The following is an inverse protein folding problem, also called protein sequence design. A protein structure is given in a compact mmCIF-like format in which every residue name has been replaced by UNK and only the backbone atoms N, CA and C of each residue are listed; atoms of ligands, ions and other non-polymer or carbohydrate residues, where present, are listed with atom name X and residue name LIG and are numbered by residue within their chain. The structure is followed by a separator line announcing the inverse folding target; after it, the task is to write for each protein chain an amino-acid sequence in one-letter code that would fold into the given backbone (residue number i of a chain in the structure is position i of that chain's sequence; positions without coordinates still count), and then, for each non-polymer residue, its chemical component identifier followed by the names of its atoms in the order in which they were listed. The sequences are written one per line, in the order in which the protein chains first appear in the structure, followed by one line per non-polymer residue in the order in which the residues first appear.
data_IF_064182037045
#
_entry.id   IF_064182037045
#
_cell.length_a   1.000
_cell.length_b   1.000
_cell.length_c   1.000
_cell.angle_alpha   90.00
_cell.angle_beta   90.00
_cell.angle_gamma   90.00
#
_symmetry.space_group_name_H-M   'P 1'
#
loop_
_entity.id
_entity.type
_entity.pdbx_description
1 polymer ?
#
# COMPACT_ATOMS: atom_id res chain seq x y z
N UNK A 1 4.17 34.24 26.02
CA UNK A 1 6.10 33.27 26.39
C UNK A 1 6.27 33.34 24.89
N UNK A 2 7.11 33.36 24.99
CA UNK A 2 8.19 33.66 23.42
C UNK A 2 8.35 32.18 23.04
N UNK A 3 8.09 31.69 21.87
CA UNK A 3 7.81 30.42 20.98
C UNK A 3 9.38 30.72 20.43
N UNK A 4 9.95 31.50 19.90
CA UNK A 4 11.18 31.65 19.36
C UNK A 4 12.22 31.59 20.27
N UNK A 5 12.08 31.88 21.14
CA UNK A 5 13.21 31.46 22.59
C UNK A 5 13.25 29.95 22.85
N UNK A 6 12.61 28.98 22.78
CA UNK A 6 12.70 27.90 22.43
C UNK A 6 12.86 27.20 21.39
N UNK A 7 12.87 27.94 20.29
CA UNK A 7 13.27 26.93 18.70
C UNK A 7 14.67 27.77 18.23
N UNK A 8 15.02 29.17 19.27
CA UNK A 8 16.27 29.28 18.87
C UNK A 8 17.60 28.21 19.98
N UNK A 9 16.97 28.41 21.15
CA UNK A 9 17.42 27.23 22.02
C UNK A 9 17.89 25.93 21.64
N UNK A 10 16.51 24.98 20.92
CA UNK A 10 16.73 23.81 20.64
C UNK A 10 17.41 23.96 19.37
N UNK A 11 17.60 24.80 18.06
CA UNK A 11 18.81 24.90 17.83
C UNK A 11 20.24 24.90 17.92
N UNK A 12 20.26 25.83 18.78
CA UNK A 12 21.57 25.41 19.88
C UNK A 12 22.24 24.53 20.32
N UNK A 13 21.18 23.56 20.68
CA UNK A 13 21.19 22.59 21.44
C UNK A 13 21.48 21.48 20.32
N UNK A 14 20.72 21.28 18.94
CA UNK A 14 21.13 20.36 18.15
C UNK A 14 22.40 20.51 17.75
N UNK A 15 22.84 22.07 17.55
CA UNK A 15 24.42 21.93 17.24
C UNK A 15 26.20 21.42 17.92
N UNK A 16 25.30 21.37 19.21
CA UNK A 16 26.02 20.66 20.70
C UNK A 16 26.22 19.36 20.38
N UNK A 17 24.90 18.63 20.38
CA UNK A 17 24.91 17.17 20.27
C UNK A 17 24.46 17.13 18.65
N UNK A 18 25.34 17.40 17.65
CA UNK A 18 25.47 16.95 16.62
C UNK A 18 25.20 15.80 15.28
N UNK A 19 26.14 14.65 16.06
CA UNK A 19 26.21 13.60 15.66
C UNK A 19 24.76 12.77 15.81
N UNK A 20 24.53 12.58 17.26
CA UNK A 20 23.22 11.81 17.60
C UNK A 20 21.60 12.25 17.07
N UNK A 21 22.06 13.99 17.56
CA UNK A 21 20.91 14.32 16.30
C UNK A 21 20.41 13.73 15.08
N UNK A 22 21.42 13.95 14.30
CA UNK A 22 22.00 13.75 12.82
C UNK A 22 21.11 12.08 12.23
N UNK A 23 22.07 11.17 13.46
CA UNK A 23 21.64 10.28 13.15
C UNK A 23 20.60 9.78 13.64
N UNK A 24 19.24 10.57 14.46
CA UNK A 24 18.49 10.41 14.66
C UNK A 24 17.30 10.94 13.58
N UNK A 25 17.52 12.05 13.33
CA UNK A 25 16.93 12.22 12.04
C UNK A 25 17.00 12.06 10.10
N UNK A 26 18.27 11.03 10.31
CA UNK A 26 18.29 9.74 8.99
C UNK A 26 18.00 8.66 9.70
N UNK A 27 17.36 8.32 10.81
CA UNK A 27 16.48 7.21 10.69
C UNK A 27 15.02 7.94 10.47
N UNK A 28 14.11 8.73 11.15
CA UNK A 28 13.65 9.22 10.75
C UNK A 28 13.25 9.29 9.44
N UNK A 29 14.01 9.64 8.57
CA UNK A 29 14.08 10.16 6.97
C UNK A 29 13.76 8.90 6.33
N UNK A 30 14.90 7.74 6.64
CA UNK A 30 14.74 6.75 5.95
C UNK A 30 13.27 5.93 6.20
N UNK A 31 12.65 5.60 7.59
CA UNK A 31 11.58 5.39 8.02
C UNK A 31 10.19 6.31 7.24
N UNK A 32 10.40 7.45 7.08
CA UNK A 32 9.62 8.06 6.38
C UNK A 32 9.49 8.14 4.72
N UNK A 33 10.48 7.88 4.47
CA UNK A 33 10.68 7.57 3.09
C UNK A 33 10.36 5.90 2.44
N UNK A 34 10.79 4.98 3.50
CA UNK A 34 9.93 3.20 3.48
C UNK A 34 8.38 4.00 3.07
N UNK A 35 7.74 4.16 4.47
CA UNK A 35 6.05 4.16 4.93
C UNK A 35 5.38 4.95 2.89
N UNK A 36 6.59 6.35 2.86
CA UNK A 36 5.91 7.12 1.83
C UNK A 36 5.87 6.21 0.86
N UNK A 37 7.18 5.51 0.19
CA UNK A 37 6.96 4.73 -0.93
C UNK A 37 5.89 3.05 -1.10
N UNK A 38 6.12 2.58 0.25
CA UNK A 38 4.98 1.88 0.46
C UNK A 38 3.71 1.69 0.34
N UNK A 39 3.15 3.00 1.01
CA UNK A 39 1.51 3.10 1.99
C UNK A 39 1.15 3.13 0.12
N UNK A 40 1.46 4.19 -0.95
CA UNK A 40 1.08 3.78 -2.50
C UNK A 40 0.48 2.68 -3.00
N UNK A 41 2.01 2.17 -2.68
CA UNK A 41 1.94 0.68 -3.26
C UNK A 41 0.95 -0.14 -3.05
N UNK A 42 0.58 -0.59 -1.61
CA UNK A 42 0.31 -1.67 -0.94
C UNK A 42 -1.32 -0.67 -1.58
N UNK A 43 -1.92 0.45 -1.48
CA UNK A 43 -3.16 0.84 -1.65
C UNK A 43 -3.66 0.43 -2.90
N UNK A 44 -2.46 0.66 -4.35
CA UNK A 44 -2.55 0.39 -5.59
C UNK A 44 -3.12 -0.90 -5.63
N UNK A 45 -1.74 -1.57 -5.53
CA UNK A 45 -2.42 -3.09 -5.02
C UNK A 45 -4.22 -3.97 -4.26
N UNK A 46 -3.98 -3.03 -3.43
CA UNK A 46 -5.38 -3.71 -2.57
C UNK A 46 -6.45 -3.18 -3.26
N UNK A 47 -6.42 -1.87 -3.51
CA UNK A 47 -7.34 -1.04 -4.81
C UNK A 47 -8.06 -2.22 -6.39
N UNK A 48 -6.78 -2.20 -6.97
CA UNK A 48 -7.35 -2.93 -8.12
C UNK A 48 -7.27 -4.84 -7.76
N UNK A 49 -7.05 -5.21 -7.05
CA UNK A 49 -7.29 -6.32 -6.47
C UNK A 49 -9.09 -6.16 -6.09
N UNK A 50 -9.22 -5.27 -4.86
CA UNK A 50 -10.81 -5.35 -4.45
C UNK A 50 -11.45 -4.99 -6.05
N UNK A 51 -11.48 -4.12 -6.81
CA UNK A 51 -11.96 -3.82 -8.10
C UNK A 51 -12.26 -5.64 -8.64
N UNK A 52 -11.10 -6.12 -9.20
CA UNK A 52 -11.59 -7.48 -9.57
C UNK A 52 -12.20 -8.48 -8.69
N UNK A 53 -11.63 -8.15 -7.40
CA UNK A 53 -12.56 -9.18 -6.42
C UNK A 53 -14.27 -8.26 -6.49
N UNK A 54 -14.81 -7.44 -6.78
CA UNK A 54 -16.01 -6.86 -6.87
C UNK A 54 -16.45 -7.19 -8.43
N UNK A 55 -16.08 -7.53 -9.10
CA UNK A 55 -15.93 -8.15 -10.39
C UNK A 55 -16.34 -9.65 -10.27
N UNK A 56 -16.17 -10.71 -9.37
CA UNK A 56 -16.53 -12.00 -9.48
C UNK A 56 -16.97 -12.77 -10.71
N UNK A 57 -16.33 -12.79 -11.24
CA UNK A 57 -17.05 -13.31 -12.63
C UNK A 57 -15.92 -14.73 -12.64
N UNK A 58 -16.70 -15.94 -12.90
CA UNK A 58 -16.13 -17.71 -13.79
C UNK A 58 -16.29 -17.28 -15.08
N UNK A 59 -15.33 -17.27 -15.92
CA UNK A 59 -15.05 -17.06 -17.32
C UNK A 59 -15.44 -18.50 -17.90
N UNK A 60 -16.43 -18.74 -18.74
CA UNK A 60 -16.75 -20.45 -19.41
C UNK A 60 -16.56 -19.48 -20.62
N UNK A 61 -14.97 -20.17 -21.60
CA UNK A 61 -15.15 -20.46 -23.00
C UNK A 61 -15.26 -21.44 -23.69
N UNK A 62 -15.91 -21.00 -24.90
CA UNK A 62 -16.56 -22.23 -25.60
C UNK A 62 -15.40 -22.31 -26.47
N UNK A 63 -15.28 -23.31 -26.91
CA UNK A 63 -14.47 -23.79 -27.84
C UNK A 63 -15.12 -23.08 -29.38
N UNK A 64 -13.60 -22.68 -30.26
CA UNK A 64 -13.30 -22.40 -31.55
C UNK A 64 -14.04 -22.59 -32.64
N UNK A 65 -14.92 -23.59 -32.84
CA UNK A 65 -15.70 -24.30 -33.26
C UNK A 65 -17.53 -24.64 -32.95
N UNK A 66 -17.51 -24.07 -31.81
CA UNK A 66 -18.84 -23.84 -31.27
C UNK A 66 -19.76 -23.03 -31.91
N UNK A 67 -20.92 -23.62 -32.54
CA UNK A 67 -22.03 -22.96 -33.45
C UNK A 67 -23.01 -21.93 -31.86
N UNK A 68 -23.70 -20.84 -32.82
CA UNK A 68 -25.30 -20.24 -31.72
C UNK A 68 -25.82 -21.08 -31.09
N UNK A 69 -26.61 -22.22 -31.78
CA UNK A 69 -26.94 -23.04 -31.02
C UNK A 69 -26.16 -24.06 -29.62
N UNK A 70 -24.76 -24.29 -29.58
CA UNK A 70 -24.33 -24.71 -28.64
C UNK A 70 -24.10 -23.48 -27.76
N UNK A 71 -23.69 -22.21 -28.03
CA UNK A 71 -23.83 -20.65 -26.86
C UNK A 71 -25.24 -21.24 -26.46
N UNK A 72 -26.56 -20.76 -26.89
CA UNK A 72 -27.44 -21.02 -26.34
C UNK A 72 -27.75 -22.39 -25.33
N UNK A 73 -27.19 -23.23 -25.52
CA UNK A 73 -27.50 -24.83 -24.97
C UNK A 73 -27.09 -24.37 -23.65
N UNK A 74 -25.35 -24.12 -23.82
CA UNK A 74 -24.67 -24.14 -22.59
C UNK A 74 -24.63 -22.65 -21.54
N UNK A 75 -25.67 -21.63 -22.45
CA UNK A 75 -25.96 -20.88 -21.58
C UNK A 75 -27.35 -21.08 -20.47
N UNK A 76 -28.21 -21.73 -21.29
CA UNK A 76 -29.31 -22.37 -20.37
C UNK A 76 -28.72 -23.05 -19.16
N UNK A 77 -28.08 -24.32 -19.21
CA UNK A 77 -27.24 -24.97 -18.72
C UNK A 77 -26.80 -24.05 -17.15
N UNK A 78 -25.69 -23.10 -17.82
CA UNK A 78 -25.16 -22.40 -16.45
C UNK A 78 -25.95 -21.54 -15.83
N UNK A 79 -27.10 -21.18 -16.78
CA UNK A 79 -28.13 -20.48 -15.70
C UNK A 79 -29.24 -21.12 -14.89
N UNK A 80 -29.31 -22.80 -15.52
CA UNK A 80 -29.58 -23.86 -14.59
C UNK A 80 -29.18 -23.96 -13.09
N UNK A 81 -27.67 -23.99 -12.89
CA UNK A 81 -26.63 -24.18 -11.76
C UNK A 81 -27.09 -23.54 -10.99
N UNK A 82 -27.42 -24.46 -9.81
CA UNK A 82 -27.69 -23.61 -8.43
C UNK A 82 -26.31 -23.15 -8.08
N UNK A 83 -26.52 -21.37 -7.38
CA UNK A 83 -25.48 -20.34 -7.21
C UNK A 83 -24.99 -19.76 -8.30
N UNK A 84 -25.83 -19.82 -9.41
CA UNK A 84 -25.67 -18.68 -10.44
C UNK A 84 -26.19 -17.36 -10.30
N UNK A 85 -26.04 -16.08 -9.87
CA UNK A 85 -26.75 -14.71 -10.30
C UNK A 85 -27.05 -14.57 -11.60
N UNK A 86 -26.19 -14.41 -12.25
CA UNK A 86 -26.30 -13.90 -13.84
C UNK A 86 -25.36 -14.28 -14.57
N UNK A 87 -25.66 -14.76 -15.91
CA UNK A 87 -24.77 -15.01 -16.95
C UNK A 87 -24.80 -14.28 -18.06
N UNK A 88 -23.39 -13.57 -18.28
CA UNK A 88 -23.45 -12.54 -19.58
C UNK A 88 -22.74 -13.31 -20.72
N UNK A 89 -23.37 -13.16 -21.75
CA UNK A 89 -22.73 -13.78 -22.81
C UNK A 89 -22.08 -12.01 -23.63
N UNK A 90 -20.05 -12.54 -24.10
CA UNK A 90 -19.56 -12.30 -24.24
C UNK A 90 -19.00 -12.20 -25.64
N UNK A 91 -19.11 -11.93 -26.55
CA UNK A 91 -18.59 -12.67 -28.24
C UNK A 91 -17.16 -12.06 -28.40
N UNK A 92 -16.50 -12.90 -28.58
CA UNK A 92 -15.26 -12.47 -29.48
C UNK A 92 -14.94 -11.37 -30.01
N UNK A 93 -16.07 -11.03 -31.02
CA UNK A 93 -15.51 -9.20 -31.29
C UNK A 93 -15.83 -8.18 -30.22
N UNK A 94 -17.01 -8.54 -29.28
CA UNK A 94 -17.20 -7.63 -28.41
C UNK A 94 -15.72 -7.54 -27.02
N UNK A 95 -15.36 -8.92 -26.82
CA UNK A 95 -14.14 -9.23 -25.78
C UNK A 95 -12.50 -8.33 -26.79
N UNK A 96 -12.87 -8.61 -27.88
CA UNK A 96 -11.73 -7.74 -29.04
C UNK A 96 -12.03 -6.66 -28.52
N UNK A 97 -12.92 -5.84 -29.03
CA UNK A 97 -12.91 -4.09 -28.97
C UNK A 97 -12.88 -4.06 -27.55
N UNK A 98 -13.10 -4.62 -26.28
CA UNK A 98 -12.76 -4.24 -25.44
C UNK A 98 -11.49 -4.26 -24.62
N UNK A 99 -10.45 -5.06 -25.01
CA UNK A 99 -9.39 -5.05 -24.86
C UNK A 99 -8.38 -4.76 -25.85
N UNK A 100 -8.82 -4.69 -27.09
CA UNK A 100 -7.85 -3.69 -27.90
C UNK A 100 -8.46 -1.64 -27.28
N UNK A 101 -9.57 -1.57 -26.63
CA UNK A 101 -9.60 -0.19 -25.48
C UNK A 101 -8.50 0.25 -24.66
N UNK A 102 -7.98 -1.31 -23.86
CA UNK A 102 -7.31 -1.23 -23.30
C UNK A 102 -5.95 -1.33 -23.22
N UNK A 103 -5.78 -2.19 -24.47
CA UNK A 103 -4.18 -2.25 -24.65
C UNK A 103 -4.56 -2.38 -26.21
N UNK A 104 -4.04 -1.09 -26.98
CA UNK A 104 -4.05 -1.04 -28.48
C UNK A 104 -2.59 -1.28 -28.91
N UNK A 105 -2.10 -1.36 -28.30
CA UNK A 105 -0.80 -1.53 -29.05
C UNK A 105 -0.31 -2.78 -28.87
N UNK A 106 -0.59 -3.74 -27.90
CA UNK A 106 -0.44 -5.24 -27.78
C UNK A 106 -0.92 -6.06 -28.92
N UNK A 107 -2.74 -5.63 -29.03
CA UNK A 107 -3.32 -6.42 -30.14
C UNK A 107 -3.19 -5.72 -31.49
N UNK A 108 -2.50 -4.45 -32.09
CA UNK A 108 -2.21 -4.18 -32.90
C UNK A 108 -1.31 -5.41 -33.81
N UNK A 109 -0.36 -5.97 -33.01
CA UNK A 109 0.84 -6.94 -33.47
C UNK A 109 -0.02 -7.83 -34.14
N UNK A 110 -1.31 -8.39 -33.53
CA UNK A 110 -1.50 -9.74 -33.52
C UNK A 110 -2.70 -10.36 -34.80
N UNK A 111 -2.96 -8.93 -35.51
CA UNK A 111 -3.70 -9.08 -36.66
C UNK A 111 -5.11 -9.46 -36.47
N UNK A 112 -5.16 -10.85 -36.22
CA UNK A 112 -6.48 -11.88 -35.98
C UNK A 112 -6.99 -11.81 -34.62
N UNK A 113 -7.90 -12.04 -34.21
CA UNK A 113 -8.93 -11.73 -32.99
C UNK A 113 -8.33 -13.51 -32.45
N UNK A 114 -7.34 -13.35 -31.44
CA UNK A 114 -7.38 -14.75 -30.38
C UNK A 114 -8.46 -14.96 -29.34
N UNK A 115 -9.30 -14.13 -29.30
CA UNK A 115 -10.08 -14.41 -28.14
C UNK A 115 -11.77 -15.66 -28.63
N UNK A 116 -11.84 -16.52 -27.82
CA UNK A 116 -12.94 -17.54 -27.93
C UNK A 116 -14.15 -16.13 -27.06
N UNK A 117 -15.40 -16.88 -27.68
CA UNK A 117 -16.53 -16.63 -26.92
C UNK A 117 -16.76 -16.86 -25.63
N UNK A 118 -17.28 -15.88 -24.88
CA UNK A 118 -17.14 -16.40 -23.38
C UNK A 118 -18.27 -16.44 -22.53
N UNK A 119 -18.61 -16.96 -21.63
CA UNK A 119 -19.99 -16.50 -20.80
C UNK A 119 -18.92 -16.31 -19.69
N UNK A 120 -19.46 -14.84 -19.30
CA UNK A 120 -19.23 -14.38 -18.30
C UNK A 120 -19.99 -14.33 -16.73
N UNK A 121 -19.98 -15.54 -15.91
CA UNK A 121 -20.69 -15.99 -14.61
C UNK A 121 -20.56 -15.43 -13.38
N UNK A 122 -21.79 -14.46 -12.76
CA UNK A 122 -21.62 -14.25 -11.53
C UNK A 122 -22.22 -14.91 -10.68
N UNK A 123 -21.86 -15.18 -9.69
CA UNK A 123 -22.02 -16.24 -8.54
C UNK A 123 -22.78 -15.70 -7.97
N UNK A 124 -23.93 -16.04 -7.10
CA UNK A 124 -24.99 -15.09 -6.09
C UNK A 124 -23.75 -14.94 -4.48
N UNK A 125 -23.17 -15.74 -4.12
CA UNK A 125 -22.11 -15.71 -3.33
C UNK A 125 -20.42 -15.55 -3.81
N UNK A 126 -19.81 -15.03 -3.41
CA UNK A 126 -18.62 -14.53 -3.33
C UNK A 126 -17.59 -15.92 -3.07
N UNK A 127 -18.21 -16.38 -2.03
CA UNK A 127 -17.57 -16.97 -1.63
C UNK A 127 -17.51 -18.26 -2.56
N UNK A 128 -18.65 -18.66 -3.19
CA UNK A 128 -19.02 -20.26 -3.83
C UNK A 128 -18.23 -20.19 -4.96
N UNK A 129 -17.30 -19.15 -5.62
CA UNK A 129 -16.93 -19.31 -6.78
C UNK A 129 -16.13 -20.80 -7.06
N UNK A 130 -15.25 -21.09 -6.43
CA UNK A 130 -14.70 -22.31 -6.38
C UNK A 130 -15.41 -23.89 -6.57
N UNK A 131 -16.58 -23.76 -5.54
CA UNK A 131 -17.32 -24.53 -6.03
C UNK A 131 -18.30 -24.71 -7.40
N UNK A 132 -19.00 -23.41 -7.60
CA UNK A 132 -19.15 -23.04 -9.31
C UNK A 132 -18.44 -23.60 -10.34
N UNK A 133 -17.45 -23.79 -9.84
CA UNK A 133 -16.37 -24.26 -10.68
C UNK A 133 -16.18 -25.47 -10.63
N UNK A 134 -15.72 -26.25 -9.67
CA UNK A 134 -16.16 -27.96 -9.53
C UNK A 134 -17.53 -28.04 -9.95
N UNK A 135 -18.90 -27.27 -10.09
CA UNK A 135 -19.65 -27.88 -10.47
C UNK A 135 -19.95 -27.63 -12.20
N UNK A 136 -19.23 -26.32 -12.35
CA UNK A 136 -19.49 -26.25 -13.99
C UNK A 136 -18.40 -27.30 -14.83
N UNK A 137 -17.23 -27.45 -14.18
CA UNK A 137 -15.99 -28.58 -14.59
C UNK A 137 -15.54 -29.32 -13.22
N UNK A 138 -16.27 -30.41 -13.19
CA UNK A 138 -15.90 -31.07 -11.87
C UNK A 138 -14.30 -32.17 -12.56
N UNK A 139 -13.56 -32.16 -11.53
CA UNK A 139 -11.99 -32.55 -11.77
C UNK A 139 -12.27 -34.33 -11.86
N UNK A 140 -11.89 -34.63 -12.96
CA UNK A 140 -11.77 -36.26 -13.32
C UNK A 140 -10.87 -37.20 -12.58
N UNK A 141 -10.30 -38.06 -12.57
CA UNK A 141 -9.56 -39.26 -12.12
C UNK A 141 -8.37 -39.16 -12.05
N UNK A 142 -8.03 -38.26 -13.43
CA UNK A 142 -7.18 -37.88 -13.97
C UNK A 142 -5.94 -36.52 -14.12
N UNK A 143 -6.50 -35.87 -13.28
CA UNK A 143 -5.84 -34.51 -13.25
C UNK A 143 -6.83 -33.70 -14.48
N UNK A 144 -7.42 -34.13 -15.59
CA UNK A 144 -8.57 -33.43 -16.47
C UNK A 144 -9.67 -32.94 -15.19
N UNK A 145 -10.36 -31.61 -16.49
CA UNK A 145 -11.35 -31.14 -15.84
C UNK A 145 -12.40 -31.61 -16.99
N UNK A 146 -13.46 -32.27 -16.78
CA UNK A 146 -14.83 -32.51 -17.49
C UNK A 146 -15.75 -31.38 -17.56
N UNK A 147 -16.01 -30.38 -18.34
CA UNK A 147 -16.77 -29.17 -18.36
C UNK A 147 -18.54 -30.03 -18.40
N UNK A 148 -19.42 -29.69 -18.21
CA UNK A 148 -20.75 -30.16 -18.05
C UNK A 148 -21.53 -30.28 -19.26
N UNK A 149 -21.02 -29.03 -20.47
CA UNK A 149 -20.84 -29.10 -21.35
C UNK A 149 -19.87 -29.88 -22.78
N UNK A 150 -19.71 -30.74 -23.57
CA UNK A 150 -18.79 -31.07 -24.61
C UNK A 150 -18.45 -29.77 -25.90
N UNK A 151 -18.90 -28.63 -25.47
CA UNK A 151 -19.00 -27.26 -26.34
C UNK A 151 -17.88 -26.25 -25.05
N UNK A 152 -17.87 -26.54 -24.11
CA UNK A 152 -17.18 -25.65 -23.46
C UNK A 152 -15.52 -26.43 -23.53
N UNK A 153 -14.41 -25.23 -23.60
CA UNK A 153 -13.17 -25.50 -23.52
C UNK A 153 -12.54 -25.38 -22.04
N UNK A 154 -12.65 -24.69 -21.49
CA UNK A 154 -11.91 -24.32 -20.16
C UNK A 154 -12.83 -23.44 -19.56
N UNK A 155 -13.12 -23.70 -18.01
CA UNK A 155 -13.78 -23.39 -16.65
C UNK A 155 -12.99 -22.51 -16.18
N UNK A 156 -12.19 -21.01 -16.53
CA UNK A 156 -11.26 -20.29 -15.59
C UNK A 156 -12.18 -19.80 -14.90
N UNK A 157 -11.59 -19.54 -13.32
CA UNK A 157 -11.81 -18.53 -12.60
C UNK A 157 -10.73 -16.97 -12.57
N UNK A 158 -11.25 -16.06 -12.73
CA UNK A 158 -10.17 -14.84 -12.94
C UNK A 158 -9.66 -15.09 -12.15
N UNK A 159 -9.73 -15.48 -10.30
CA UNK A 159 -9.51 -14.73 -9.35
C UNK A 159 -8.14 -15.53 -9.26
N UNK A 160 -7.62 -17.06 -9.96
CA UNK A 160 -5.85 -17.60 -9.47
C UNK A 160 -4.84 -17.20 -9.75
N UNK A 161 -5.28 -16.04 -10.82
CA UNK A 161 -4.25 -14.75 -11.56
C UNK A 161 -4.32 -14.21 -10.29
N UNK A 162 -5.28 -13.70 -10.04
CA UNK A 162 -5.45 -12.34 -8.77
C UNK A 162 -5.32 -12.54 -7.65
N UNK A 163 -5.27 -14.05 -6.93
CA UNK A 163 -4.79 -14.64 -5.94
C UNK A 163 -3.26 -14.87 -5.63
N UNK A 164 -2.56 -14.93 -7.11
CA UNK A 164 -1.12 -14.36 -6.63
C UNK A 164 -0.77 -13.39 -6.94
N UNK A 165 -1.68 -12.08 -7.30
CA UNK A 165 -1.29 -10.99 -6.81
C UNK A 165 -1.71 -10.60 -5.21
N UNK A 166 -2.44 -11.14 -5.12
CA UNK A 166 -2.96 -10.68 -3.64
C UNK A 166 -2.14 -11.50 -2.73
N UNK A 167 -1.32 -13.02 -2.63
CA UNK A 167 -0.87 -13.50 -1.76
C UNK A 167 0.29 -12.45 -1.91
N UNK A 168 0.92 -12.26 -2.78
CA UNK A 168 2.07 -11.35 -3.32
C UNK A 168 2.14 -10.25 -2.40
N UNK A 169 1.28 -9.64 -2.29
CA UNK A 169 0.88 -7.97 -1.70
C UNK A 169 0.45 -8.38 0.01
N UNK A 170 0.48 -9.87 0.47
CA UNK A 170 0.19 -9.47 1.72
C UNK A 170 1.58 -9.85 2.35
N UNK A 171 2.26 -10.31 1.21
CA UNK A 171 3.68 -11.07 2.10
C UNK A 171 4.62 -9.28 1.67
N UNK A 172 3.82 -8.30 0.92
CA UNK A 172 4.76 -7.15 0.95
C UNK A 172 4.45 -6.42 2.38
N UNK A 173 2.83 -6.39 1.98
CA UNK A 173 2.37 -5.51 3.47
C UNK A 173 3.05 -6.34 4.81
N UNK A 174 3.27 -7.61 5.03
CA UNK A 174 3.82 -7.82 6.13
C UNK A 174 5.12 -7.70 6.76
N UNK A 175 5.69 -7.40 5.13
CA UNK A 175 7.45 -7.07 4.95
C UNK A 175 7.31 -5.76 5.89
N UNK A 176 6.52 -4.82 5.06
CA UNK A 176 6.80 -3.57 5.06
C UNK A 176 6.23 -3.13 6.65
N UNK A 177 5.26 -3.57 7.22
CA UNK A 177 4.72 -3.72 8.51
C UNK A 177 6.01 -4.07 9.70
N UNK A 178 6.58 -4.93 9.55
CA UNK A 178 7.61 -5.15 10.28
C UNK A 178 8.85 -4.15 9.99
N UNK A 179 8.94 -4.16 9.25
CA UNK A 179 10.33 -3.25 8.71
C UNK A 179 9.69 -1.51 9.42
N UNK A 180 8.74 -1.38 9.01
CA UNK A 180 8.36 -0.19 9.91
C UNK A 180 7.89 -0.06 11.10
N UNK A 181 7.27 -1.31 11.62
CA UNK A 181 7.36 -1.29 13.25
C UNK A 181 9.11 -1.27 13.94
N UNK A 182 9.88 -1.81 13.07
CA UNK A 182 11.64 -1.79 13.28
C UNK A 182 11.78 -0.43 13.31
N UNK A 183 11.81 0.32 12.30
CA UNK A 183 12.13 1.70 11.88
C UNK A 183 11.71 2.53 13.00
N UNK A 184 10.57 2.46 13.29
CA UNK A 184 9.90 3.29 14.39
C UNK A 184 10.41 3.03 15.65
N UNK A 185 10.55 1.67 15.66
CA UNK A 185 11.26 1.73 17.25
C UNK A 185 12.70 1.94 17.26
N UNK A 186 13.80 2.03 16.40
CA UNK A 186 14.99 2.55 16.12
C UNK A 186 14.91 4.14 16.22
N UNK A 187 13.98 4.80 15.80
CA UNK A 187 13.60 6.04 15.72
C UNK A 187 13.11 6.67 17.33
N UNK A 188 12.90 5.83 17.75
CA UNK A 188 11.98 5.89 19.04
C UNK A 188 13.61 5.76 19.97
N UNK A 189 14.29 5.18 20.04
CA UNK A 189 15.39 4.87 20.73
C UNK A 189 16.54 5.70 20.49
N UNK A 190 16.89 5.91 19.11
CA UNK A 190 17.41 7.12 18.84
C UNK A 190 17.59 8.25 19.53
N UNK A 191 16.40 8.93 19.07
CA UNK A 191 15.81 10.30 19.59
C UNK A 191 15.89 10.01 21.45
N UNK A 192 15.44 9.15 22.10
CA UNK A 192 15.38 8.79 23.75
C UNK A 192 17.04 9.33 23.95
N UNK A 193 18.03 8.19 23.03
CA UNK A 193 19.05 8.76 23.31
C UNK A 193 19.77 10.02 22.92
N UNK A 194 19.63 11.02 21.93
CA UNK A 194 19.66 11.86 21.88
C UNK A 194 19.49 13.11 22.54
N UNK A 195 18.38 13.04 23.02
CA UNK A 195 17.36 13.94 24.43
C UNK A 195 18.51 13.64 25.65
N UNK A 196 18.91 12.06 26.07
CA UNK A 196 19.10 12.00 27.34
C UNK A 196 20.91 12.32 26.84
N UNK A 197 21.30 12.69 26.18
CA UNK A 197 22.87 14.03 25.90
C UNK A 197 22.48 15.21 25.87
N UNK A 198 21.24 15.27 25.04
CA UNK A 198 21.13 16.83 25.47
C UNK A 198 20.83 17.27 27.06
N UNK A 199 20.05 16.24 27.53
CA UNK A 199 19.86 16.88 29.34
C UNK A 199 21.65 16.66 30.13
N UNK A 200 21.79 15.50 29.39
CA UNK A 200 22.99 15.27 30.48
C UNK A 200 24.64 16.63 30.14
N UNK A 201 24.50 17.07 28.91
CA UNK A 201 24.82 18.47 28.05
C UNK A 201 24.56 19.50 28.94
N UNK A 202 23.43 19.32 29.30
CA UNK A 202 22.47 20.89 30.06
C UNK A 202 22.22 20.62 32.06
N UNK A 203 22.93 19.37 32.53
CA UNK A 203 22.14 19.41 33.74
C UNK A 203 22.79 20.40 34.26
N UNK A 204 23.32 20.81 34.96
CA UNK A 204 23.74 22.20 35.93
C UNK A 204 22.40 23.06 35.33
N UNK A 205 21.96 23.71 34.24
CA UNK A 205 21.24 24.38 33.96
C UNK A 205 19.43 23.75 34.10
N UNK A 206 19.47 22.85 34.20
CA UNK A 206 18.60 21.67 34.76
C UNK A 206 18.19 21.62 36.87
N UNK A 207 19.72 21.65 37.05
CA UNK A 207 19.50 21.78 38.51
C UNK A 207 19.54 23.22 38.90
N UNK A 208 19.59 24.16 38.51
CA UNK A 208 19.31 25.57 39.01
C UNK A 208 17.99 25.65 38.42
N UNK A 209 17.68 25.37 37.68
CA UNK A 209 15.71 25.35 37.25
C UNK A 209 14.94 24.86 38.45
N UNK A 210 15.37 23.44 38.85
CA UNK A 210 14.76 22.70 39.73
C UNK A 210 14.69 23.66 41.08
N UNK A 211 15.87 24.32 41.63
CA UNK A 211 16.35 24.96 42.91
C UNK A 211 15.75 25.68 42.70
N UNK A 212 15.11 26.66 41.71
CA UNK A 212 14.09 28.03 41.79
C UNK A 212 12.52 27.56 41.66
N UNK A 213 12.15 26.33 41.93
CA UNK A 213 10.72 25.70 41.77
C UNK A 213 10.39 25.68 40.21
N UNK A 214 10.92 25.56 39.73
CA UNK A 214 10.11 25.23 37.88
C UNK A 214 9.86 23.95 37.93
N UNK A 215 8.40 23.62 37.34
CA UNK A 215 7.32 22.20 37.33
C UNK A 215 8.87 21.72 36.17
N UNK A 216 8.51 19.80 36.49
CA UNK A 216 8.77 18.85 35.15
C UNK A 216 8.38 19.22 34.27
N UNK A 217 7.17 19.77 34.14
CA UNK A 217 7.06 19.97 32.83
C UNK A 217 7.38 20.64 32.19
N UNK A 218 7.58 21.86 32.60
CA UNK A 218 8.52 22.98 32.23
C UNK A 218 10.02 23.19 31.93
N UNK A 219 10.65 21.91 32.30
CA UNK A 219 11.75 21.25 32.52
C UNK A 219 11.49 20.55 31.36
N UNK A 220 10.69 19.85 30.59
CA UNK A 220 10.92 18.76 29.55
C UNK A 220 10.64 19.61 28.38
N UNK A 221 9.59 20.39 27.91
CA UNK A 221 9.41 21.21 27.10
C UNK A 221 10.56 21.63 26.19
N UNK A 222 11.63 22.45 26.51
CA UNK A 222 12.97 22.37 25.57
C UNK A 222 13.25 20.69 24.72
N UNK A 223 13.49 20.03 25.67
CA UNK A 223 13.59 18.29 25.03
C UNK A 223 12.88 18.06 24.05
N UNK A 224 11.55 17.85 24.11
CA UNK A 224 10.80 17.81 23.42
C UNK A 224 10.18 18.63 22.14
N UNK A 225 10.93 19.58 22.36
CA UNK A 225 10.60 20.46 21.24
C UNK A 225 11.75 20.13 20.18
N UNK A 226 12.87 19.96 20.73
CA UNK A 226 14.11 19.41 20.00
C UNK A 226 14.00 18.13 19.65
N UNK A 227 13.17 16.97 20.49
CA UNK A 227 13.04 15.90 19.45
C UNK A 227 12.09 16.47 18.31
N UNK A 228 10.97 17.13 18.38
CA UNK A 228 10.08 17.49 17.30
C UNK A 228 10.18 18.06 16.49
N UNK A 229 11.91 18.85 16.66
CA UNK A 229 12.30 19.41 15.19
C UNK A 229 13.21 18.82 14.58
N UNK A 230 13.80 17.50 15.31
CA UNK A 230 14.56 16.19 14.55
C UNK A 230 13.75 15.91 13.68
N UNK A 231 12.56 15.35 14.42
CA UNK A 231 11.32 14.45 13.82
C UNK A 231 11.10 15.15 12.36
N UNK A 232 11.00 16.36 12.74
CA UNK A 232 10.29 17.33 11.56
C UNK A 232 11.21 17.33 10.12
N UNK A 233 12.43 17.50 10.77
CA UNK A 233 13.37 17.76 9.49
C UNK A 233 13.43 16.67 9.05
N UNK A 234 13.43 15.47 9.35
CA UNK A 234 13.57 14.12 8.94
C UNK A 234 12.40 14.04 7.88
N UNK A 235 11.26 13.84 8.39
CA UNK A 235 10.36 14.19 7.62
C UNK A 235 9.99 14.99 6.65
N UNK A 236 10.07 16.47 6.59
CA UNK A 236 10.45 17.07 5.81
C UNK A 236 11.41 16.71 4.21
N UNK A 237 13.08 16.20 4.95
CA UNK A 237 13.47 15.92 3.96
C UNK A 237 13.02 14.65 3.07
N UNK A 238 12.62 13.32 3.99
CA UNK A 238 12.00 12.36 3.38
C UNK A 238 10.56 13.08 2.36
N UNK A 239 9.74 13.90 2.18
CA UNK A 239 8.99 14.18 1.48
C UNK A 239 9.60 15.24 0.29
N UNK A 240 10.31 16.16 0.34
CA UNK A 240 11.43 16.08 -0.37
C UNK A 240 12.06 15.26 -1.52
N UNK A 241 12.33 14.32 -0.65
CA UNK A 241 12.89 13.34 -2.09
C UNK A 241 12.20 12.49 -2.37
N UNK A 242 10.71 12.22 -1.76
CA UNK A 242 10.16 11.47 -2.26
C UNK A 242 9.14 12.60 -3.61
N UNK A 243 8.58 13.62 -3.44
CA UNK A 243 8.70 14.22 -4.22
C UNK A 243 9.26 14.76 -5.35
N UNK A 244 10.75 14.77 -5.31
CA UNK A 244 11.40 14.88 -6.62
C UNK A 244 11.82 13.46 -7.33
N UNK A 245 11.71 12.54 -6.35
CA UNK A 245 11.53 10.97 -7.36
C UNK A 245 9.74 10.76 -7.56
N UNK A 246 9.19 11.27 -7.42
CA UNK A 246 7.66 11.22 -8.12
C UNK A 246 7.73 12.39 -9.54
N UNK A 247 8.66 13.55 -9.32
CA UNK A 247 8.39 14.22 -10.81
C UNK A 247 9.68 13.40 -11.65
N UNK A 248 10.70 12.83 -10.92
CA UNK A 248 11.76 12.75 -11.70
C UNK A 248 11.80 11.23 -12.34
N UNK A 249 11.02 10.17 -11.60
CA UNK A 249 11.04 8.94 -12.22
C UNK A 249 9.11 8.68 -12.32
N UNK A 250 8.65 8.93 -11.64
CA UNK A 250 7.15 8.19 -11.96
C UNK A 250 6.03 9.43 -12.83
N UNK A 251 6.41 10.62 -12.95
CA UNK A 251 5.78 11.77 -14.02
C UNK A 251 5.72 11.42 -15.42
N UNK A 252 7.29 11.15 -15.73
CA UNK A 252 7.71 10.59 -16.84
C UNK A 252 7.08 9.27 -17.02
N UNK A 253 7.25 8.25 -16.40
CA UNK A 253 6.78 6.82 -16.77
C UNK A 253 5.61 6.93 -17.07
N UNK A 254 4.40 7.51 -16.64
CA UNK A 254 3.03 7.91 -16.92
C UNK A 254 2.35 8.42 -18.27
N UNK A 255 3.59 9.41 -18.73
CA UNK A 255 3.54 10.00 -19.90
C UNK A 255 3.67 9.34 -20.82
N UNK A 256 5.22 8.22 -21.02
CA UNK A 256 6.01 7.55 -21.86
C UNK A 256 5.06 6.13 -22.13
N UNK A 257 4.67 6.00 -20.72
CA UNK A 257 3.87 4.75 -20.72
C UNK A 257 2.10 4.78 -19.89
N UNK A 258 1.43 5.11 -21.06
CA UNK A 258 -0.11 5.29 -20.76
C UNK A 258 -0.64 4.44 -20.41
N UNK A 259 -0.20 3.53 -20.52
CA UNK A 259 -0.37 1.92 -19.80
C UNK A 259 -0.46 1.59 -18.09
N UNK A 260 0.01 2.74 -17.41
CA UNK A 260 -0.28 2.48 -15.76
C UNK A 260 -0.94 3.82 -15.52
N UNK A 261 -2.08 3.61 -15.91
CA UNK A 261 -3.20 4.38 -15.61
C UNK A 261 -2.80 3.85 -14.02
N UNK A 262 -2.18 4.92 -13.22
CA UNK A 262 -1.92 4.73 -11.44
C UNK A 262 -3.52 4.60 -11.04
N UNK A 263 -3.78 3.18 -10.61
CA UNK A 263 -5.02 2.87 -9.14
C UNK A 263 -5.03 3.93 -9.14
N UNK A 264 -6.28 4.80 -8.54
CA UNK A 264 -6.76 5.98 -7.76
C UNK A 264 -6.10 5.55 -6.16
N UNK A 265 -4.85 5.87 -5.99
CA UNK A 265 -4.25 6.10 -4.57
C UNK A 265 -4.47 7.17 -3.54
N UNK A 266 -4.22 7.20 -2.32
CA UNK A 266 -4.17 8.00 -1.37
C UNK A 266 -3.69 9.67 -2.40
N UNK A 267 -4.11 10.66 -2.44
CA UNK A 267 -4.05 11.66 -2.50
C UNK A 267 -2.33 12.23 -2.27
N UNK A 268 -1.07 12.50 -2.78
CA UNK A 268 -0.20 12.87 -2.62
C UNK A 268 0.00 13.93 -1.49
N UNK A 269 -0.87 15.05 -1.45
CA UNK A 269 -0.67 15.51 -0.80
C UNK A 269 -1.23 15.34 0.91
N UNK A 270 -2.76 14.58 0.42
CA UNK A 270 -2.51 13.72 1.66
C UNK A 270 -1.71 12.82 2.87
N UNK A 271 -0.96 12.05 1.59
CA UNK A 271 0.07 11.31 1.96
C UNK A 271 1.67 12.23 2.71
N UNK A 272 1.43 13.14 2.21
CA UNK A 272 2.79 14.07 2.89
C UNK A 272 1.99 14.44 3.93
N UNK A 273 0.66 14.92 4.35
CA UNK A 273 -0.23 15.51 6.01
C UNK A 273 0.17 14.01 6.81
N UNK A 274 -0.20 13.14 6.13
CA UNK A 274 -0.08 12.00 6.67
C UNK A 274 1.48 11.90 7.38
N UNK A 275 2.65 11.57 6.50
CA UNK A 275 4.08 11.76 6.73
C UNK A 275 4.20 12.53 7.86
N UNK A 276 4.39 13.86 7.33
CA UNK A 276 4.32 14.89 8.84
C UNK A 276 4.16 14.67 9.87
N UNK A 277 2.78 14.35 10.07
CA UNK A 277 1.96 14.00 11.32
C UNK A 277 2.55 12.81 12.26
N UNK A 278 2.97 12.19 11.51
CA UNK A 278 3.57 10.36 11.76
C UNK A 278 5.29 10.72 12.25
N UNK A 279 5.94 11.55 11.45
CA UNK A 279 7.25 12.16 11.75
C UNK A 279 7.27 12.72 13.12
N UNK A 280 6.39 13.67 13.32
CA UNK A 280 6.21 14.82 14.40
C UNK A 280 5.80 13.79 15.65
N UNK A 281 5.20 12.84 15.65
CA UNK A 281 4.14 11.64 16.81
C UNK A 281 5.49 10.99 17.31
N UNK A 282 5.85 10.05 16.11
CA UNK A 282 7.03 9.45 16.57
C UNK A 282 8.19 9.43 17.05
N UNK A 283 8.72 11.18 16.95
CA UNK A 283 9.78 12.22 17.34
C UNK A 283 9.41 12.70 18.68
N UNK A 284 7.63 12.95 18.84
CA UNK A 284 7.40 13.21 20.15
C UNK A 284 6.93 12.46 21.44
N UNK A 285 6.97 10.83 20.67
CA UNK A 285 6.96 9.86 21.58
C UNK A 285 8.37 9.48 22.42
N UNK A 286 9.22 9.30 21.14
CA UNK A 286 10.58 8.91 21.45
C UNK A 286 11.21 10.23 22.37
N UNK A 287 10.84 11.38 21.90
CA UNK A 287 11.31 12.61 23.04
C UNK A 287 10.44 12.36 24.70
N UNK A 288 9.41 11.87 24.73
CA UNK A 288 8.28 11.89 25.77
C UNK A 288 8.95 10.44 26.34
N UNK A 289 9.42 9.82 25.89
CA UNK A 289 9.60 8.41 26.92
C UNK A 289 10.57 8.29 27.78
N UNK A 290 11.80 9.02 27.10
CA UNK A 290 13.19 9.25 27.82
C UNK A 290 12.91 10.06 28.59
N UNK A 291 12.51 11.62 28.83
CA UNK A 291 12.03 12.42 29.46
C UNK A 291 11.16 11.48 30.86
N UNK A 292 10.05 11.03 30.48
CA UNK A 292 9.12 10.08 31.89
C UNK A 292 9.86 9.45 32.92
N UNK A 293 11.57 8.33 32.24
CA UNK A 293 12.07 7.58 32.82
C UNK A 293 13.59 8.55 33.56
N UNK A 294 13.91 9.73 33.29
CA UNK A 294 15.12 10.56 33.88
C UNK A 294 14.86 11.45 34.81
N UNK A 295 13.71 12.11 35.26
CA UNK A 295 13.23 13.05 35.71
C UNK A 295 12.29 12.43 37.32
N UNK A 296 12.32 10.58 37.11
CA UNK A 296 11.42 10.45 38.79
C UNK A 296 12.67 10.28 39.58
N UNK A 297 13.58 10.72 39.78
CA UNK A 297 15.09 10.62 40.26
C UNK A 297 14.96 12.17 41.10
#
# INVERSE_FOLDING_TARGET
MKFGFFLREAMRALRRTAMPSFAAMATVLVTMLVLGVFIPIVQATTGAANEVRGRLLLDVYLKTDATGADAQRVQGEIQRTPGVKRVQYVSKARAYAAERKRNPEAYQLLGVNPLPDTFRVTPTNAGQINHLRDVLAPTVAGGGRRPIDPAIETVRNRRDETNKILSATRVVKLITAMLAILLITASILLISNTIRLSLFARRREVEVMKLVGATDWFIRWPFVIEGVIVGALGGVLAILLLTVGKIALIDPLQADFSLLTAPETINFGLLVVVLILASIGVSALGSGISLRRFLRV
#
